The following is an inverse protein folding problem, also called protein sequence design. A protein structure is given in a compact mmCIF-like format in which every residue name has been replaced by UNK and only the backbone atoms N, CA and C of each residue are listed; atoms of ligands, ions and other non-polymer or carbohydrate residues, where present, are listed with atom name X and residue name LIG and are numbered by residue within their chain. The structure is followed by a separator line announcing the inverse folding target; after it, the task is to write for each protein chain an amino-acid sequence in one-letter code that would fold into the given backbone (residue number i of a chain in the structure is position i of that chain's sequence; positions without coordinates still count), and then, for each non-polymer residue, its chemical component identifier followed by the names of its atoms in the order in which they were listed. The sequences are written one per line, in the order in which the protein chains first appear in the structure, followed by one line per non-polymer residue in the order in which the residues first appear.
data_IF_773432205660
#
_entry.id   IF_773432205660
#
_cell.length_a   1.000
_cell.length_b   1.000
_cell.length_c   1.000
_cell.angle_alpha   90.00
_cell.angle_beta   90.00
_cell.angle_gamma   90.00
#
_symmetry.space_group_name_H-M   'P 1'
#
loop_
_entity.id
_entity.type
_entity.pdbx_description
1 polymer ?
#
# COMPACT_ATOMS: atom_id res chain seq x y z
N UNK A 1 -0.23 -17.05 10.91
CA UNK A 1 0.46 -16.94 9.21
C UNK A 1 -0.42 -15.97 8.93
N UNK A 2 -0.44 -14.83 8.55
CA UNK A 2 -1.27 -14.09 8.11
C UNK A 2 -1.80 -14.08 6.83
N UNK A 3 -2.98 -13.87 6.07
CA UNK A 3 -3.92 -14.34 5.17
C UNK A 3 -3.95 -13.22 4.44
N UNK A 4 -3.90 -13.21 3.17
CA UNK A 4 -3.82 -12.43 2.19
C UNK A 4 -5.14 -11.60 2.32
N UNK A 5 -6.34 -12.61 2.58
CA UNK A 5 -7.78 -12.40 2.76
C UNK A 5 -8.03 -11.41 3.63
N UNK A 6 -7.61 -11.48 4.69
CA UNK A 6 -6.96 -10.84 5.93
C UNK A 6 -6.90 -9.34 5.45
N UNK A 7 -5.97 -9.31 5.16
CA UNK A 7 -5.22 -7.80 4.94
C UNK A 7 -6.45 -7.36 3.76
N UNK A 8 -7.00 -7.58 2.54
CA UNK A 8 -8.01 -7.14 1.99
C UNK A 8 -8.98 -6.73 2.22
N UNK A 9 -9.61 -7.50 3.90
CA UNK A 9 -10.65 -6.96 4.25
C UNK A 9 -10.43 -5.70 5.05
N UNK A 10 -9.61 -5.85 5.79
CA UNK A 10 -9.15 -4.12 6.82
C UNK A 10 -8.53 -3.26 5.66
N UNK A 11 -7.90 -3.28 4.42
CA UNK A 11 -7.94 -1.95 3.88
C UNK A 11 -8.93 -2.07 2.72
N UNK A 12 -10.33 -2.97 2.55
CA UNK A 12 -11.32 -2.73 1.81
C UNK A 12 -12.17 -1.36 2.28
N UNK A 13 -12.51 -1.09 3.12
CA UNK A 13 -13.22 -0.17 3.71
C UNK A 13 -12.57 1.41 3.90
N UNK A 14 -11.17 1.24 4.11
CA UNK A 14 -10.10 2.46 3.80
C UNK A 14 -9.92 2.82 2.51
N UNK A 15 -10.27 1.67 1.34
CA UNK A 15 -10.19 2.39 0.10
C UNK A 15 -11.43 3.32 -0.31
N UNK A 16 -12.82 2.62 0.09
CA UNK A 16 -13.30 3.05 -0.59
C UNK A 16 -13.35 4.41 0.30
N UNK A 17 -13.19 4.49 1.67
CA UNK A 17 -13.74 5.80 2.19
C UNK A 17 -12.54 7.09 1.71
N UNK A 18 -11.27 6.51 0.80
CA UNK A 18 -10.03 7.44 0.59
C UNK A 18 -10.01 7.51 -0.91
N UNK A 19 -11.02 6.69 -1.68
CA UNK A 19 -11.20 7.05 -2.93
C UNK A 19 -9.51 6.54 -3.67
N UNK A 20 -9.12 5.14 -2.88
CA UNK A 20 -8.12 4.04 -3.26
C UNK A 20 -8.36 2.78 -3.79
N UNK A 21 -8.06 2.16 -4.88
CA UNK A 21 -7.78 0.88 -5.16
C UNK A 21 -6.84 0.49 -4.85
N UNK A 22 -7.05 -0.88 -4.07
CA UNK A 22 -6.11 -1.95 -4.23
C UNK A 22 -5.76 -2.21 -5.60
N UNK A 23 -4.38 -2.83 -5.89
CA UNK A 23 -3.52 -2.96 -7.04
C UNK A 23 -3.30 -4.66 -7.07
N UNK A 24 -2.47 -4.57 -5.60
CA UNK A 24 -1.96 -6.25 -5.64
C UNK A 24 -1.69 -6.27 -4.24
N UNK A 25 -1.91 -7.65 -3.56
CA UNK A 25 -1.36 -7.48 -2.02
C UNK A 25 -0.66 -9.04 -2.07
N UNK A 26 0.76 -9.27 -1.38
CA UNK A 26 1.59 -10.38 -1.53
C UNK A 26 2.12 -10.95 0.09
N UNK A 27 1.37 -11.53 0.75
CA UNK A 27 2.26 -12.18 1.96
C UNK A 27 2.44 -13.69 1.54
N UNK A 28 3.75 -13.56 2.50
CA UNK A 28 4.76 -14.95 2.44
C UNK A 28 4.53 -15.75 3.68
N UNK A 29 5.29 -16.38 3.34
CA UNK A 29 5.82 -17.28 4.58
C UNK A 29 6.10 -16.66 6.21
N UNK A 30 6.71 -16.01 5.86
CA UNK A 30 6.94 -15.24 7.15
C UNK A 30 6.62 -13.99 7.26
N UNK A 31 5.20 -14.04 7.05
CA UNK A 31 4.27 -12.71 6.95
C UNK A 31 5.14 -11.09 6.67
N UNK A 32 5.69 -11.15 5.19
CA UNK A 32 5.97 -10.09 4.81
C UNK A 32 5.18 -10.13 4.09
N UNK A 33 4.37 -8.63 4.79
CA UNK A 33 3.38 -8.28 3.83
C UNK A 33 3.53 -7.05 3.08
N UNK A 34 3.38 -7.08 1.88
CA UNK A 34 3.33 -6.12 0.64
C UNK A 34 2.16 -5.52 0.14
N UNK A 35 1.73 -4.00 0.54
CA UNK A 35 0.24 -3.76 -0.46
C UNK A 35 0.57 -2.49 -1.26
N UNK A 36 -0.18 -3.08 -2.52
CA UNK A 36 0.25 -2.27 -3.78
C UNK A 36 -1.13 -1.09 -4.08
N UNK A 37 -1.11 -0.32 -4.34
CA UNK A 37 -2.42 0.63 -4.07
C UNK A 37 -2.31 1.95 -5.14
N UNK A 38 -3.73 2.50 -5.81
CA UNK A 38 -3.43 3.68 -6.46
C UNK A 38 -4.57 4.24 -6.24
N UNK A 39 -4.37 5.76 -5.80
CA UNK A 39 -5.75 6.70 -6.30
C UNK A 39 -6.52 6.81 -7.84
N UNK A 40 -7.92 6.80 -7.24
CA UNK A 40 -8.61 6.93 -8.36
C UNK A 40 -8.49 7.96 -9.32
N UNK A 41 -8.29 9.26 -9.23
CA UNK A 41 -8.31 10.74 -9.57
C UNK A 41 -7.71 12.23 -9.12
N UNK A 42 -6.15 11.27 -8.24
CA UNK A 42 -5.53 11.95 -7.86
C UNK A 42 -4.12 11.10 -8.08
N UNK A 43 -2.79 11.88 -7.75
CA UNK A 43 -1.64 11.32 -7.54
C UNK A 43 -2.04 10.61 -6.45
N UNK A 44 -1.08 9.46 -5.54
CA UNK A 44 -0.83 9.68 -4.67
C UNK A 44 0.09 9.84 -3.80
N UNK A 45 -0.27 10.68 -2.44
CA UNK A 45 0.91 11.09 -1.92
C UNK A 45 1.63 10.11 -0.72
N UNK A 46 2.55 11.04 -0.60
CA UNK A 46 3.42 10.03 1.12
C UNK A 46 2.71 9.71 2.26
N UNK A 47 1.63 10.88 2.39
CA UNK A 47 0.91 10.90 3.23
C UNK A 47 -0.55 9.70 3.47
N UNK A 48 -0.96 9.06 2.07
CA UNK A 48 -1.77 8.21 1.74
C UNK A 48 -0.98 6.98 2.41
N UNK A 49 0.42 6.36 1.89
CA UNK A 49 1.01 5.82 2.54
C UNK A 49 1.72 5.06 3.88
N UNK A 50 1.37 6.78 4.20
CA UNK A 50 1.83 6.44 5.88
C UNK A 50 -0.30 6.11 6.74
N UNK A 51 -0.94 6.90 6.11
CA UNK A 51 -2.44 6.21 6.61
C UNK A 51 -2.51 5.00 6.17
N UNK A 52 -2.22 4.41 5.20
CA UNK A 52 -2.79 3.37 4.90
C UNK A 52 -1.91 2.37 5.66
N UNK A 53 -0.46 2.35 6.10
CA UNK A 53 0.57 1.58 6.87
C UNK A 53 -0.41 1.41 7.87
N UNK A 54 -0.76 2.55 8.53
CA UNK A 54 -0.98 2.72 10.07
C UNK A 54 -2.31 2.20 10.16
N UNK A 55 -3.58 2.26 9.43
CA UNK A 55 -4.11 1.59 9.17
C UNK A 55 -4.34 0.19 9.60
N UNK A 56 -3.44 -0.66 8.13
CA UNK A 56 -3.48 -1.98 8.36
C UNK A 56 -2.71 -2.32 9.43
N UNK A 57 -1.66 -1.81 10.37
CA UNK A 57 -0.75 -2.48 11.88
C UNK A 57 -2.25 -2.19 12.59
N UNK A 58 -3.17 -1.06 12.47
CA UNK A 58 -4.40 -0.93 13.65
C UNK A 58 -4.63 -2.20 13.57
N UNK A 59 -5.50 -2.73 12.59
CA UNK A 59 -5.96 -4.06 12.40
C UNK A 59 -5.43 -5.41 12.47
N UNK A 60 -4.23 -5.54 13.03
CA UNK A 60 -3.31 -6.79 13.29
C UNK A 60 -2.67 -6.07 14.37
N UNK A 61 -2.82 -7.77 15.25
CA UNK A 61 -2.10 -7.69 16.24
C UNK A 61 -0.75 -8.12 16.29
N UNK A 62 -0.18 -7.26 16.48
CA UNK A 62 1.29 -7.44 16.53
C UNK A 62 2.01 -8.42 17.93
N UNK A 63 0.96 -8.45 19.00
CA UNK A 63 1.77 -9.25 20.42
C UNK A 63 1.56 -10.95 19.74
N UNK A 64 0.87 -11.02 18.75
CA UNK A 64 0.06 -12.84 18.71
C UNK A 64 1.73 -13.10 17.44
N UNK A 65 1.39 -12.21 16.39
CA UNK A 65 2.85 -12.82 15.28
C UNK A 65 3.62 -11.89 14.96
N UNK A 66 4.84 -12.04 14.62
CA UNK A 66 5.48 -10.61 14.19
C UNK A 66 5.45 -10.69 12.61
N UNK A 67 5.31 -9.34 12.17
CA UNK A 67 5.16 -9.19 10.86
C UNK A 67 5.93 -8.11 10.19
N UNK A 68 5.99 -7.96 9.04
CA UNK A 68 6.69 -6.97 8.32
C UNK A 68 5.50 -6.50 7.18
N UNK A 69 5.61 -5.08 6.98
CA UNK A 69 4.54 -4.57 6.52
C UNK A 69 5.71 -3.72 5.36
N UNK A 70 4.88 -3.63 4.32
CA UNK A 70 5.17 -2.59 3.26
C UNK A 70 4.46 -1.87 2.58
N UNK A 71 3.98 -0.69 2.20
CA UNK A 71 2.48 -0.03 1.58
C UNK A 71 3.66 0.74 0.41
N UNK A 72 3.12 0.46 -1.08
CA UNK A 72 3.63 1.08 -1.84
C UNK A 72 2.26 1.74 -2.68
N UNK A 73 2.90 2.98 -3.40
CA UNK A 73 1.72 2.96 -4.58
C UNK A 73 1.91 2.32 -6.02
N UNK A 74 0.99 1.30 -6.41
CA UNK A 74 1.19 0.82 -7.78
C UNK A 74 1.39 1.98 -8.54
N UNK A 75 2.79 2.22 -9.48
CA UNK A 75 3.50 3.03 -10.09
C UNK A 75 2.50 3.45 -11.13
N UNK A 76 1.84 4.42 -11.18
CA UNK A 76 0.83 4.75 -12.76
C UNK A 76 2.07 4.59 -13.59
N UNK A 77 2.69 3.72 -14.51
CA UNK A 77 3.11 3.70 -15.71
C UNK A 77 3.20 4.85 -17.21
N UNK A 78 2.43 5.38 -16.58
CA UNK A 78 2.44 6.65 -17.36
C UNK A 78 4.15 7.81 -17.52
N UNK A 79 4.66 7.02 -18.59
CA UNK A 79 6.03 7.63 -18.90
C UNK A 79 5.89 9.20 -18.60
N UNK A 80 6.90 9.73 -17.59
CA UNK A 80 7.00 11.21 -17.58
C UNK A 80 8.55 10.64 -17.79
N UNK A 81 8.63 11.72 -19.19
CA UNK A 81 9.89 11.65 -19.56
C UNK A 81 10.45 12.46 -18.20
N UNK A 82 11.72 11.89 -18.06
CA UNK A 82 12.56 12.41 -17.15
C UNK A 82 13.41 13.26 -18.10
N UNK A 83 12.98 14.44 -18.21
CA UNK A 83 13.93 15.04 -19.14
C UNK A 83 15.27 15.72 -18.68
N UNK A 84 16.11 14.68 -18.50
CA UNK A 84 17.25 15.18 -18.03
C UNK A 84 17.51 16.44 -19.18
N UNK A 85 17.23 17.21 -18.06
CA UNK A 85 18.12 19.09 -18.23
C UNK A 85 19.28 18.96 -17.14
N UNK A 86 20.03 18.00 -17.74
CA UNK A 86 21.14 18.21 -16.48
C UNK A 86 21.48 19.50 -16.86
N UNK A 87 21.03 20.77 -16.54
CA UNK A 87 21.89 22.56 -16.53
C UNK A 87 23.29 22.32 -15.80
N UNK A 88 24.20 22.00 -15.99
CA UNK A 88 25.60 22.42 -16.26
C UNK A 88 26.32 22.14 -17.00
#
# INVERSE_FOLDING_TARGET
MIEKHTIEQIVEQYMEDHRLVLTDVKVNKANNIKVFFKALDRPVCIDDCVALSRHIEAGLDRDKEDFSLMVSSAGDNTENNDNEIDNI
#
